data_IF_116850457501
#
_entry.id   IF_116850457501
#
_cell.length_a   1.000
_cell.length_b   1.000
_cell.length_c   1.000
_cell.angle_alpha   90.00
_cell.angle_beta   90.00
_cell.angle_gamma   90.00
#
_symmetry.space_group_name_H-M   'P 1'
#
loop_
_entity.id
_entity.type
_entity.pdbx_description
1 polymer ?
#
# COMPACT_ATOMS: atom_id res chain seq x y z
N UNK A 1 8.02 4.24 7.34
CA UNK A 1 7.95 3.06 5.75
C UNK A 1 9.08 4.19 4.64
N UNK A 2 8.29 5.33 4.64
CA UNK A 2 9.05 6.21 3.60
C UNK A 2 10.59 6.36 4.35
N UNK A 3 10.88 6.40 5.69
CA UNK A 3 11.80 6.47 6.13
C UNK A 3 13.00 5.14 5.99
N UNK A 4 12.35 3.96 6.36
CA UNK A 4 13.00 2.97 5.75
C UNK A 4 13.54 2.24 4.31
N UNK A 5 12.22 2.93 3.29
CA UNK A 5 12.97 3.04 2.04
C UNK A 5 14.18 3.76 1.69
N UNK A 6 14.17 5.12 2.17
CA UNK A 6 15.66 5.95 1.76
C UNK A 6 16.86 4.88 3.11
N UNK A 7 16.24 4.61 3.84
CA UNK A 7 18.00 3.81 4.41
C UNK A 7 18.14 3.03 3.98
N UNK A 8 17.35 1.88 3.31
CA UNK A 8 17.50 1.12 2.77
C UNK A 8 18.46 1.37 1.07
N UNK A 9 17.91 2.64 0.49
CA UNK A 9 18.54 3.16 -0.54
C UNK A 9 19.90 3.51 -0.19
N UNK A 10 20.07 4.22 0.72
CA UNK A 10 20.84 4.69 1.03
C UNK A 10 22.29 3.83 1.39
N UNK A 11 22.13 2.72 2.21
CA UNK A 11 22.86 1.34 2.00
C UNK A 11 23.16 1.04 1.04
N UNK A 12 22.06 0.72 0.04
CA UNK A 12 22.31 0.56 -1.20
C UNK A 12 23.64 1.31 -2.49
N UNK A 13 23.13 2.39 -2.32
CA UNK A 13 24.09 3.61 -2.48
C UNK A 13 26.08 3.14 -1.90
N UNK A 14 25.97 3.60 -0.73
CA UNK A 14 26.87 3.61 0.31
C UNK A 14 27.49 1.87 0.04
N UNK A 15 27.03 0.96 -0.39
CA UNK A 15 27.81 -0.56 -0.87
C UNK A 15 28.13 -0.31 -2.12
N UNK A 16 28.21 0.38 -2.62
CA UNK A 16 28.81 0.45 -3.89
C UNK A 16 29.62 1.42 -3.99
N UNK A 17 29.55 2.72 -3.58
CA UNK A 17 30.70 3.96 -2.97
C UNK A 17 32.07 2.75 -2.36
N UNK A 18 31.32 2.13 -1.47
CA UNK A 18 32.32 1.15 -0.59
C UNK A 18 33.36 0.76 -1.30
N UNK A 19 32.62 -0.27 -2.40
CA UNK A 19 32.89 -1.00 -3.23
C UNK A 19 34.40 -0.50 -4.20
N UNK A 20 33.62 0.71 -4.75
CA UNK A 20 34.21 1.53 -5.86
C UNK A 20 35.51 1.73 -5.01
N UNK A 21 35.73 2.68 -3.58
CA UNK A 21 36.48 2.86 -2.96
C UNK A 21 37.77 1.65 -2.75
N UNK A 22 37.28 0.64 -2.29
CA UNK A 22 38.24 -0.48 -2.09
C UNK A 22 38.84 -1.13 -3.17
N UNK A 23 38.66 -1.30 -3.88
CA UNK A 23 39.37 -1.75 -5.40
C UNK A 23 39.45 -0.90 -6.90
N UNK A 24 40.79 -1.12 -7.11
CA UNK A 24 41.29 -0.52 -8.67
C UNK A 24 40.00 -0.97 -9.71
N UNK A 25 39.73 -2.40 -9.92
CA UNK A 25 39.41 -2.98 -10.89
C UNK A 25 37.78 -2.83 -10.95
N UNK A 26 37.59 -1.44 -11.96
CA UNK A 26 35.95 -1.00 -12.21
C UNK A 26 35.45 -2.48 -12.65
N UNK A 27 34.59 -3.12 -12.10
CA UNK A 27 33.68 -3.94 -12.68
C UNK A 27 31.90 -3.33 -12.68
N UNK A 28 31.81 -3.81 -14.30
CA UNK A 28 29.89 -3.45 -14.16
C UNK A 28 28.76 -4.03 -13.16
N UNK A 29 29.51 -5.12 -12.33
CA UNK A 29 28.64 -5.90 -11.31
C UNK A 29 28.56 -5.06 -9.44
N UNK A 30 29.57 -3.79 -10.16
CA UNK A 30 29.08 -3.16 -8.85
C UNK A 30 28.39 -2.24 -8.75
N UNK A 31 28.15 -1.75 -10.04
CA UNK A 31 27.02 -0.90 -10.45
C UNK A 31 25.71 -1.23 -10.24
N UNK A 32 25.57 -2.67 -10.08
CA UNK A 32 24.19 -3.26 -9.81
C UNK A 32 23.46 -2.93 -8.44
N UNK A 33 23.91 -2.71 -7.07
CA UNK A 33 23.26 -2.36 -6.12
C UNK A 33 22.79 -0.94 -6.22
N UNK A 34 23.92 0.33 -6.77
CA UNK A 34 23.32 1.53 -7.08
C UNK A 34 22.08 1.86 -7.80
N UNK A 35 22.03 0.89 -9.07
CA UNK A 35 20.85 0.71 -10.02
C UNK A 35 19.82 0.57 -9.36
N UNK A 36 19.68 -0.17 -8.41
CA UNK A 36 18.51 -0.08 -7.67
C UNK A 36 18.27 0.75 -6.15
N UNK A 37 19.54 1.07 -5.71
CA UNK A 37 19.05 1.81 -4.39
C UNK A 37 18.69 3.45 -5.17
N UNK A 38 19.31 3.83 -6.26
CA UNK A 38 18.48 4.99 -6.96
C UNK A 38 17.02 5.26 -6.89
N UNK A 39 16.66 4.11 -7.12
CA UNK A 39 15.00 4.25 -7.72
C UNK A 39 14.37 3.92 -6.56
N UNK A 40 14.74 2.69 -5.53
CA UNK A 40 14.69 2.76 -4.17
C UNK A 40 14.07 3.97 -2.86
N UNK A 41 15.52 5.16 -3.64
CA UNK A 41 15.72 6.12 -2.75
C UNK A 41 14.36 7.04 -3.21
N UNK A 42 14.14 7.01 -4.09
CA UNK A 42 12.90 7.79 -5.02
C UNK A 42 11.86 7.61 -4.56
N UNK A 43 11.60 6.32 -4.39
CA UNK A 43 9.95 5.91 -3.86
C UNK A 43 10.34 5.97 -2.31
N UNK A 44 11.24 6.18 -1.94
CA UNK A 44 11.55 6.30 -0.38
C UNK A 44 10.98 7.73 -0.19
N UNK A 45 11.21 8.96 -1.08
CA UNK A 45 11.04 10.19 -0.60
C UNK A 45 9.75 10.46 -1.18
N UNK A 46 9.47 9.98 -2.20
CA UNK A 46 7.69 10.27 -3.46
C UNK A 46 6.77 8.96 -1.82
N UNK A 47 6.94 8.43 -1.46
CA UNK A 47 6.60 7.26 -0.14
C UNK A 47 5.99 8.52 1.05
N UNK A 48 6.62 9.51 1.40
CA UNK A 48 6.19 10.61 2.12
C UNK A 48 4.80 11.13 2.19
N UNK A 49 4.63 11.29 0.67
CA UNK A 49 3.34 11.94 0.67
C UNK A 49 2.58 11.02 0.93
N UNK A 50 1.09 11.04 2.14
CA UNK A 50 0.36 10.04 2.71
C UNK A 50 -0.78 9.74 1.76
N UNK A 51 -1.08 10.50 0.50
CA UNK A 51 -2.21 11.20 -0.85
C UNK A 51 -1.27 9.50 -1.65
N UNK A 52 -0.43 9.61 -2.14
CA UNK A 52 0.48 7.99 -2.96
C UNK A 52 1.44 7.52 -2.02
N UNK A 53 1.28 7.08 -0.75
CA UNK A 53 2.06 5.89 0.08
C UNK A 53 1.69 4.74 -0.19
N UNK A 54 0.51 4.45 -0.72
CA UNK A 54 0.30 3.08 -0.97
C UNK A 54 0.56 2.68 -2.03
N UNK A 55 0.66 3.37 -3.19
CA UNK A 55 1.36 2.72 -4.50
C UNK A 55 2.93 2.97 -4.41
N UNK A 56 3.14 3.98 -3.65
CA UNK A 56 4.78 3.78 -3.34
C UNK A 56 5.59 2.80 -2.45
N UNK A 57 4.43 2.31 -1.78
CA UNK A 57 5.09 1.08 -1.03
C UNK A 57 5.26 -0.36 -2.12
N UNK A 58 4.17 -0.35 -2.38
CA UNK A 58 4.10 -1.68 -3.46
C UNK A 58 5.10 -1.64 -4.01
N UNK A 59 5.14 -0.28 -5.06
CA UNK A 59 6.37 -0.48 -6.16
C UNK A 59 7.37 -0.62 -5.61
N UNK A 60 7.95 -0.46 -4.11
CA UNK A 60 8.98 0.06 -3.72
C UNK A 60 9.40 -1.99 -3.30
N UNK A 61 8.26 -2.32 -2.89
CA UNK A 61 8.45 -3.96 -2.30
C UNK A 61 8.50 -4.87 -3.44
N UNK A 62 8.23 -4.67 -4.95
CA UNK A 62 8.30 -5.37 -6.18
C UNK A 62 9.51 -5.19 -6.46
N UNK A 63 10.31 -3.71 -6.14
CA UNK A 63 11.40 -3.15 -6.97
C UNK A 63 12.48 -4.08 -5.79
N UNK A 64 12.41 -3.86 -4.66
CA UNK A 64 12.78 -4.67 -3.46
C UNK A 64 13.53 -6.48 -3.86
N UNK A 65 12.02 -6.71 -4.43
CA UNK A 65 11.58 -8.04 -4.76
C UNK A 65 12.48 -8.67 -5.96
N UNK A 66 12.43 -7.70 -6.76
CA UNK A 66 13.24 -7.69 -8.15
C UNK A 66 15.08 -7.74 -7.69
N UNK A 67 15.24 -6.98 -7.25
CA UNK A 67 16.84 -6.77 -6.54
C UNK A 67 17.36 -8.56 -5.87
N UNK A 68 16.49 -9.01 -5.01
CA UNK A 68 16.35 -9.65 -4.19
C UNK A 68 16.52 -10.85 -5.59
N UNK A 69 15.33 -11.19 -6.35
CA UNK A 69 15.65 -12.12 -7.45
C UNK A 69 17.26 -12.44 -7.83
N UNK A 70 17.03 -10.76 -8.76
CA UNK A 70 18.48 -10.68 -9.68
C UNK A 70 19.50 -11.13 -8.62
N UNK A 71 19.65 -10.43 -7.37
CA UNK A 71 20.86 -11.00 -6.40
C UNK A 71 20.99 -12.71 -6.40
N UNK A 72 19.91 -13.13 -6.36
CA UNK A 72 19.54 -14.53 -5.78
C UNK A 72 20.04 -15.32 -7.20
N UNK A 73 19.71 -15.23 -8.22
CA UNK A 73 20.29 -15.58 -9.58
C UNK A 73 21.99 -15.57 -9.95
N UNK A 74 22.24 -14.24 -9.78
CA UNK A 74 23.54 -13.91 -9.39
C UNK A 74 24.47 -14.91 -8.49
N UNK A 75 24.01 -15.06 -7.32
CA UNK A 75 24.53 -15.80 -6.64
C UNK A 75 24.95 -17.30 -6.51
N UNK A 76 23.67 -17.63 -6.88
CA UNK A 76 23.90 -19.00 -7.45
C UNK A 76 24.51 -19.71 -8.97
N UNK A 77 24.78 -18.56 -9.88
CA UNK A 77 25.47 -18.40 -11.00
C UNK A 77 26.72 -18.56 -10.83
N UNK A 78 27.52 -17.67 -9.73
CA UNK A 78 28.35 -17.51 -8.94
C UNK A 78 29.06 -19.06 -8.36
N UNK A 79 28.21 -19.61 -7.65
CA UNK A 79 27.76 -20.85 -6.66
C UNK A 79 28.58 -22.00 -7.69
N UNK A 80 27.78 -21.89 -8.95
CA UNK A 80 27.94 -23.11 -10.22
C UNK A 80 29.41 -23.01 -10.83
N UNK A 81 29.81 -21.66 -11.17
CA UNK A 81 30.65 -21.14 -11.05
C UNK A 81 32.12 -21.93 -10.54
N UNK A 82 31.63 -21.51 -8.87
CA UNK A 82 33.01 -21.69 -7.85
C UNK A 82 32.59 -23.56 -7.95
N UNK A 83 31.54 -24.91 -7.81
CA UNK A 83 31.98 -26.14 -7.78
C UNK A 83 32.52 -26.11 -9.27
N UNK A 84 32.75 -25.62 -10.32
CA UNK A 84 33.35 -26.01 -11.60
C UNK A 84 34.93 -25.66 -11.94
N UNK A 85 35.11 -25.54 -10.86
CA UNK A 85 36.29 -24.57 -10.28
C UNK A 85 36.73 -23.62 -11.37
N UNK A 86 36.26 -22.37 -11.28
CA UNK A 86 36.31 -21.36 -12.15
C UNK A 86 36.83 -20.25 -10.59
N UNK A 87 37.80 -19.29 -11.10
CA UNK A 87 38.20 -18.04 -10.19
C UNK A 87 37.47 -17.02 -10.52
N UNK A 88 36.88 -17.03 -8.79
CA UNK A 88 35.59 -16.23 -8.61
C UNK A 88 36.43 -14.72 -8.09
N UNK A 89 36.57 -13.37 -8.42
CA UNK A 89 36.56 -12.42 -7.53
C UNK A 89 35.89 -12.31 -6.72
N UNK A 90 36.90 -11.95 -5.16
CA UNK A 90 36.12 -12.62 -3.84
C UNK A 90 35.28 -10.91 -3.50
N UNK A 91 35.75 -10.68 -4.40
CA UNK A 91 34.99 -8.92 -4.13
C UNK A 91 33.87 -8.92 -4.78
N UNK A 92 33.59 -9.24 -6.38
CA UNK A 92 32.03 -9.23 -6.75
C UNK A 92 31.11 -10.10 -5.65
N UNK A 93 32.03 -11.65 -5.51
CA UNK A 93 30.93 -12.72 -4.52
C UNK A 93 30.37 -12.06 -3.36
N UNK A 94 31.49 -11.14 -2.90
CA UNK A 94 30.86 -9.94 -1.62
C UNK A 94 29.98 -9.26 -2.21
N UNK A 95 29.57 -8.66 -2.74
CA UNK A 95 29.05 -7.73 -2.86
C UNK A 95 27.52 -8.17 -2.97
N UNK A 96 27.47 -9.20 -4.34
CA UNK A 96 26.13 -9.83 -4.74
C UNK A 96 25.35 -10.62 -3.76
N UNK A 97 26.27 -10.98 -2.81
CA UNK A 97 25.74 -11.49 -0.92
C UNK A 97 25.48 -10.60 -0.64
N UNK A 98 26.12 -9.62 -0.09
CA UNK A 98 25.77 -7.84 1.03
C UNK A 98 24.21 -7.35 0.29
N UNK A 99 24.41 -7.76 -1.44
CA UNK A 99 23.35 -6.73 -2.15
C UNK A 99 21.53 -7.51 -1.73
N UNK A 100 22.15 -8.99 -1.85
CA UNK A 100 20.52 -10.15 -1.66
C UNK A 100 20.47 -9.99 -0.45
N UNK A 101 21.48 -9.70 0.78
CA UNK A 101 20.89 -9.93 2.24
C UNK A 101 19.74 -8.51 2.45
N UNK A 102 21.01 -7.56 1.67
CA UNK A 102 19.60 -6.01 2.17
C UNK A 102 18.46 -6.01 1.21
N UNK A 103 18.61 -6.67 0.44
CA UNK A 103 17.37 -6.75 -0.47
C UNK A 103 16.22 -7.68 -0.19
N UNK A 104 16.60 -8.82 0.64
CA UNK A 104 16.14 -9.77 1.47
C UNK A 104 15.03 -9.17 2.00
N UNK A 105 16.23 -8.44 3.28
CA UNK A 105 15.17 -7.64 4.57
C UNK A 105 14.51 -6.76 4.36
N UNK A 106 14.74 -5.90 3.33
CA UNK A 106 14.24 -4.81 2.57
C UNK A 106 12.69 -5.54 2.05
N UNK A 107 12.68 -6.61 1.98
CA UNK A 107 11.97 -6.98 0.74
C UNK A 107 10.97 -7.77 2.00
N UNK A 108 11.21 -8.28 2.87
CA UNK A 108 10.85 -9.15 4.11
C UNK A 108 10.07 -8.08 4.88
N UNK A 109 10.95 -6.46 5.22
CA UNK A 109 10.09 -5.76 6.19
C UNK A 109 8.74 -4.94 5.18
N UNK A 110 8.75 -5.00 4.38
CA UNK A 110 7.82 -4.25 3.44
C UNK A 110 7.00 -5.43 2.94
N UNK A 111 7.27 -6.43 2.73
CA UNK A 111 5.81 -8.04 2.90
C UNK A 111 5.31 -7.81 4.36
N UNK A 112 5.65 -7.78 5.99
CA UNK A 112 5.49 -7.66 7.12
C UNK A 112 4.02 -6.89 6.88
N UNK A 113 4.56 -5.50 6.55
CA UNK A 113 4.15 -4.70 6.77
C UNK A 113 2.73 -3.80 5.48
N UNK A 114 2.87 -4.75 5.04
CA UNK A 114 2.03 -4.59 4.01
C UNK A 114 0.44 -5.54 4.28
N UNK A 115 0.94 -6.52 4.72
CA UNK A 115 0.58 -7.62 5.47
C UNK A 115 -0.72 -7.25 6.50
N UNK A 116 0.46 -6.48 7.73
CA UNK A 116 -0.01 -5.89 8.57
C UNK A 116 -1.25 -5.14 7.98
N UNK A 117 -0.97 -4.26 7.20
CA UNK A 117 -1.50 -3.10 7.08
C UNK A 117 -2.80 -3.56 6.46
N UNK A 118 -2.98 -5.02 5.52
CA UNK A 118 -4.17 -5.37 4.73
C UNK A 118 -5.45 -6.18 5.97
N UNK A 119 -4.52 -6.65 7.25
CA UNK A 119 -5.30 -6.79 8.39
C UNK A 119 -6.34 -5.99 9.18
N UNK A 120 -5.74 -4.93 8.98
CA UNK A 120 -6.38 -3.90 9.79
C UNK A 120 -7.13 -2.92 8.76
N UNK A 121 -7.11 -3.12 7.61
CA UNK A 121 -8.57 -2.75 6.81
C UNK A 121 -9.44 -3.83 6.92
N UNK A 122 -9.35 -4.79 6.42
CA UNK A 122 -10.30 -6.20 7.03
C UNK A 122 -11.05 -5.64 8.63
N UNK A 123 -10.18 -6.13 9.78
CA UNK A 123 -10.64 -5.53 11.16
C UNK A 123 -11.58 -4.22 11.06
N UNK A 124 -11.45 -3.07 10.23
CA UNK A 124 -12.35 -1.55 9.95
C UNK A 124 -13.33 -1.98 9.30
N UNK A 125 -13.40 -2.85 8.26
CA UNK A 125 -14.96 -3.00 7.30
C UNK A 125 -16.05 -4.16 8.52
N UNK A 126 -14.86 -5.04 9.02
CA UNK A 126 -15.75 -5.90 10.07
C UNK A 126 -16.60 -5.02 11.48
N UNK A 127 -15.93 -3.95 11.87
CA UNK A 127 -16.09 -3.11 12.82
C UNK A 127 -17.30 -2.15 12.56
N UNK A 128 -17.29 -1.81 11.36
CA UNK A 128 -18.04 -1.04 10.42
C UNK A 128 -19.79 -1.74 9.77
N UNK A 129 -19.42 -3.26 9.98
CA UNK A 129 -20.57 -3.89 9.85
C UNK A 129 -21.48 -4.53 10.72
N UNK A 130 -20.20 -4.59 11.83
CA UNK A 130 -21.32 -4.70 13.34
C UNK A 130 -22.09 -3.58 13.47
N UNK A 131 -21.36 -2.42 13.32
CA UNK A 131 -22.06 -1.27 14.38
C UNK A 131 -22.90 -0.65 12.80
N UNK A 132 -23.64 -0.90 11.91
CA UNK A 132 -24.67 -0.99 11.23
C UNK A 132 -25.40 -2.04 11.65
N UNK A 133 -25.33 -3.28 11.50
CA UNK A 133 -25.77 -4.47 12.18
C UNK A 133 -26.48 -4.03 13.70
N UNK A 134 -25.96 -3.35 14.55
CA UNK A 134 -26.39 -3.09 15.91
C UNK A 134 -27.45 -1.62 15.95
N UNK A 135 -27.10 -0.76 14.87
CA UNK A 135 -28.22 0.09 14.84
C UNK A 135 -29.65 -0.19 13.96
N UNK A 136 -29.59 -0.92 13.08
CA UNK A 136 -30.65 -1.95 12.22
C UNK A 136 -31.71 -2.50 13.40
N UNK A 137 -31.00 -3.02 14.55
CA UNK A 137 -31.76 -3.94 15.17
C UNK A 137 -32.44 -2.98 16.55
N UNK A 138 -31.90 -2.12 17.06
CA UNK A 138 -32.22 -1.28 17.83
C UNK A 138 -33.35 -0.06 17.50
N UNK A 139 -33.45 0.01 15.92
CA UNK A 139 -34.67 0.67 15.11
C UNK A 139 -35.34 -0.28 15.09
N UNK A 140 -35.56 -1.25 14.86
CA UNK A 140 -36.92 -2.42 14.80
C UNK A 140 -37.62 -2.18 16.08
N UNK A 141 -36.28 -2.85 17.17
CA UNK A 141 -37.02 -2.86 18.82
C UNK A 141 -37.56 -1.46 19.32
N UNK A 142 -37.15 -0.38 18.98
CA UNK A 142 -38.10 0.91 19.02
C UNK A 142 -39.35 0.67 18.53
N UNK A 143 -39.40 0.23 17.09
CA UNK A 143 -40.72 0.14 16.93
C UNK A 143 -41.64 -0.56 17.25
N UNK A 144 -41.15 -1.69 17.95
CA UNK A 144 -41.97 -2.51 18.41
C UNK A 144 -42.67 -2.09 19.81
N UNK A 145 -42.10 -1.37 20.49
CA UNK A 145 -42.32 -0.56 21.75
C UNK A 145 -43.32 0.41 22.20
N UNK A 146 -44.43 -0.33 21.06
CA UNK A 146 -45.49 1.33 21.04
C UNK A 146 -47.03 0.74 21.93
N UNK A 147 -46.86 1.46 23.22
CA UNK A 147 -47.79 1.11 24.11
C UNK A 147 -49.04 1.10 23.74
N UNK A 148 -49.88 0.49 23.90
CA UNK A 148 -51.39 -0.06 23.53
C UNK A 148 -52.17 1.27 24.49
N UNK A 149 -52.16 2.24 24.46
CA UNK A 149 -53.00 3.17 24.65
C UNK A 149 -54.16 2.72 23.98
N UNK A 150 -55.37 2.66 24.21
CA UNK A 150 -56.80 2.69 24.31
C UNK A 150 -56.99 4.30 23.75
N UNK A 151 -57.89 3.92 22.27
CA UNK A 151 -59.18 5.19 22.11
C UNK A 151 -60.58 4.95 21.79
N UNK A 152 -61.24 5.73 22.63
CA UNK A 152 -62.47 5.54 22.48
C UNK A 152 -62.65 6.67 21.43
N UNK A 153 -63.38 6.89 20.91
CA UNK A 153 -64.16 7.81 19.90
C UNK A 153 -64.38 9.02 19.98
N UNK A 154 -64.32 10.17 18.82
CA UNK A 154 -64.77 11.18 18.32
C UNK A 154 -64.23 11.88 17.58
N UNK A 155 -65.52 12.18 16.68
CA UNK A 155 -65.26 12.59 15.28
C UNK A 155 -64.90 14.21 15.09
N UNK A 156 -64.28 14.22 13.58
CA UNK A 156 -63.97 15.45 12.96
C UNK A 156 -63.06 15.49 11.67
N UNK A 157 -63.77 16.41 10.56
CA UNK A 157 -63.05 16.34 9.49
C UNK A 157 -62.44 18.06 9.35
N UNK A 158 -61.38 17.04 8.51
CA UNK A 158 -60.89 18.13 7.69
C UNK A 158 -59.68 19.29 7.95
N UNK A 159 -58.60 19.76 7.50
CA UNK A 159 -57.82 19.62 5.75
C UNK A 159 -56.53 20.09 5.60
N UNK A 160 -55.73 19.71 4.81
CA UNK A 160 -54.30 20.00 3.78
C UNK A 160 -53.36 19.92 4.63
N UNK A 161 -52.39 19.27 3.19
CA UNK A 161 -50.72 19.21 2.58
C UNK A 161 -49.99 18.42 3.18
N UNK A 162 -49.53 17.69 2.33
CA UNK A 162 -48.01 17.20 2.69
C UNK A 162 -46.73 18.07 1.74
N UNK A 163 -46.06 18.85 2.52
CA UNK A 163 -44.65 19.20 2.65
C UNK A 163 -43.81 18.02 2.73
N UNK A 164 -43.33 17.89 1.37
CA UNK A 164 -42.53 16.71 1.06
C UNK A 164 -40.89 16.70 1.45
N UNK A 165 -40.82 16.05 2.87
CA UNK A 165 -39.43 16.72 3.12
C UNK A 165 -38.78 15.41 2.48
N UNK A 166 -38.05 15.92 1.60
CA UNK A 166 -36.89 14.99 0.50
C UNK A 166 -35.84 14.89 1.73
N UNK A 167 -35.73 13.75 1.72
CA UNK A 167 -34.82 12.72 2.05
C UNK A 167 -33.09 12.99 1.49
N UNK A 168 -32.65 14.43 1.99
CA UNK A 168 -31.08 14.15 2.20
C UNK A 168 -29.87 13.04 1.55
N UNK A 169 -30.20 12.54 0.83
CA UNK A 169 -29.24 11.37 0.80
C UNK A 169 -28.07 12.12 0.40
N UNK A 170 -26.65 11.48 1.54
CA UNK A 170 -25.48 12.53 1.57
C UNK A 170 -24.58 12.08 0.29
N UNK A 171 -24.99 10.71 -0.42
CA UNK A 171 -24.42 10.28 -1.68
C UNK A 171 -24.88 10.69 -2.80
N UNK A 172 -25.40 11.65 -3.02
CA UNK A 172 -26.42 12.38 -4.50
C UNK A 172 -25.26 13.19 -4.87
N UNK A 173 -24.53 12.76 -5.75
CA UNK A 173 -23.40 13.12 -7.07
C UNK A 173 -23.77 14.51 -7.27
N UNK A 174 -23.59 15.62 -7.09
CA UNK A 174 -24.03 16.58 -8.24
C UNK A 174 -24.51 16.24 -9.39
N UNK A 175 -25.96 16.68 -10.23
CA UNK A 175 -26.48 16.32 -11.38
C UNK A 175 -25.81 17.11 -12.11
N UNK A 176 -25.07 16.53 -12.99
CA UNK A 176 -24.06 16.99 -14.11
C UNK A 176 -25.35 18.07 -15.27
N UNK A 177 -25.40 18.91 -14.81
CA UNK A 177 -26.33 19.90 -15.75
C UNK A 177 -26.03 19.89 -17.17
N UNK A 178 -26.41 19.25 -18.17
CA UNK A 178 -26.64 19.03 -19.54
C UNK A 178 -26.88 20.18 -20.13
N UNK A 179 -25.91 21.08 -20.40
CA UNK A 179 -26.23 22.26 -21.31
C UNK A 179 -26.87 21.80 -22.81
N UNK A 180 -28.29 21.86 -22.97
CA UNK A 180 -28.18 21.50 -24.81
C UNK A 180 -28.57 23.44 -25.62
N UNK A 181 -27.22 23.47 -26.10
CA UNK A 181 -27.27 24.69 -27.05
C UNK A 181 -25.82 24.85 -27.19
N UNK A 182 -25.34 25.07 -28.49
CA UNK A 182 -25.92 25.55 -29.52
C UNK A 182 -25.33 24.53 -30.77
N UNK A 183 -26.22 24.28 -31.85
CA UNK A 183 -26.14 24.68 -33.62
C UNK A 183 -25.59 25.48 -33.92
N UNK A 184 -24.43 25.77 -34.72
CA UNK A 184 -24.02 26.71 -35.96
C UNK A 184 -23.37 25.78 -36.67
#
# INVERSE_FOLDING_TARGET
MARIGIFFGLVLCGLTVMALSVTTEKSFTQFVPMMFGIPLLFLGVVGLNPHRRMSATVVALTLGLLGFVCGAVRFIVLMVDRAAGGVINPLSFRLVVAMTIVCLIFALTAMVWVRKRRERLSRRINLDRSKAEVVSTTDDQKRLAVPETHVSAASGPDPVSPSTSTSANPYQSPRAVENPTETR
#
